data_IF_262272678027
#
_entry.id   IF_262272678027
#
_cell.length_a   1.000
_cell.length_b   1.000
_cell.length_c   1.000
_cell.angle_alpha   90.00
_cell.angle_beta   90.00
_cell.angle_gamma   90.00
#
_symmetry.space_group_name_H-M   'P 1'
#
loop_
_entity.id
_entity.type
_entity.pdbx_description
1 polymer ?
#
# COMPACT_ATOMS: atom_id res chain seq x y z
N UNK A 1 -0.98 -28.45 -11.64
CA UNK A 1 -0.16 -29.70 -10.51
C UNK A 1 1.01 -29.68 -10.07
N UNK A 2 1.45 -29.06 -8.62
CA UNK A 2 2.84 -28.63 -8.35
C UNK A 2 3.15 -29.85 -8.07
N UNK A 3 4.42 -30.17 -8.67
CA UNK A 3 5.13 -31.39 -8.22
C UNK A 3 5.90 -31.28 -6.47
N UNK A 4 5.53 -31.43 -5.73
CA UNK A 4 5.84 -31.09 -4.79
C UNK A 4 7.76 -31.38 -4.51
N UNK A 5 8.04 -32.24 -5.13
CA UNK A 5 9.64 -32.35 -4.96
C UNK A 5 10.37 -31.66 -5.88
N UNK A 6 10.12 -30.60 -7.06
CA UNK A 6 10.49 -29.57 -7.70
C UNK A 6 10.90 -28.72 -6.70
N UNK A 7 12.30 -28.10 -6.71
CA UNK A 7 12.48 -27.01 -5.64
C UNK A 7 13.46 -25.90 -6.29
N UNK A 8 12.74 -25.93 -8.37
CA UNK A 8 13.56 -24.96 -8.80
C UNK A 8 12.88 -23.57 -8.84
N UNK A 9 11.23 -23.60 -8.82
CA UNK A 9 10.60 -22.62 -8.38
C UNK A 9 9.93 -22.67 -6.86
N UNK A 10 10.32 -21.58 -6.25
CA UNK A 10 9.70 -21.53 -4.91
C UNK A 10 8.17 -21.48 -5.07
N UNK A 11 7.59 -22.22 -3.52
CA UNK A 11 5.96 -22.03 -3.46
C UNK A 11 5.86 -20.76 -2.79
N UNK A 12 4.58 -20.50 -3.22
CA UNK A 12 3.80 -19.12 -2.84
C UNK A 12 3.48 -19.39 -1.61
N UNK A 13 2.55 -17.75 -1.10
CA UNK A 13 1.98 -17.75 0.17
C UNK A 13 0.61 -18.36 -0.23
N UNK A 14 0.19 -18.26 -1.11
CA UNK A 14 -1.33 -19.05 -1.27
C UNK A 14 -0.78 -20.67 -1.70
N UNK A 15 0.56 -21.02 -2.50
CA UNK A 15 0.56 -22.55 -2.47
C UNK A 15 0.85 -23.32 -1.28
N UNK A 16 1.75 -23.16 -0.55
CA UNK A 16 1.63 -23.63 1.18
C UNK A 16 0.36 -23.23 1.96
N UNK A 17 -0.98 -22.38 1.80
CA UNK A 17 -1.74 -22.55 2.20
C UNK A 17 -2.40 -23.08 1.90
N UNK A 18 -3.06 -23.57 0.51
CA UNK A 18 -3.89 -24.87 -0.09
C UNK A 18 -3.22 -26.00 -0.12
N UNK A 19 -1.97 -26.61 0.08
CA UNK A 19 -1.13 -27.64 0.63
C UNK A 19 -2.06 -28.01 2.09
N UNK A 20 -1.87 -27.05 3.14
CA UNK A 20 -2.71 -26.81 4.34
C UNK A 20 -3.99 -27.21 4.50
N UNK A 21 -4.44 -26.20 3.89
CA UNK A 21 -6.09 -26.76 3.76
C UNK A 21 -6.53 -28.00 3.40
N UNK A 22 -5.73 -28.60 2.44
CA UNK A 22 -6.07 -29.93 1.53
C UNK A 22 -5.86 -30.96 2.51
N UNK A 23 -4.66 -30.60 3.67
CA UNK A 23 -4.49 -31.94 4.89
C UNK A 23 -5.76 -32.12 5.71
N UNK A 24 -7.16 -31.13 5.66
CA UNK A 24 -8.01 -30.97 6.64
C UNK A 24 -7.22 -30.53 8.12
N UNK A 25 -6.61 -29.61 8.39
CA UNK A 25 -6.18 -29.20 9.43
C UNK A 25 -6.95 -29.26 10.73
N UNK A 26 -6.93 -30.27 11.66
CA UNK A 26 -7.55 -29.42 12.86
C UNK A 26 -7.01 -28.92 14.01
N UNK A 27 -7.58 -27.49 14.15
CA UNK A 27 -6.62 -26.46 14.83
C UNK A 27 -6.68 -26.85 16.42
N UNK A 28 -7.31 -27.83 17.12
CA UNK A 28 -7.67 -27.90 18.69
C UNK A 28 -6.33 -29.48 18.56
N UNK A 29 -6.05 -29.65 17.63
CA UNK A 29 -4.67 -30.75 17.62
C UNK A 29 -3.53 -30.17 17.84
N UNK A 30 -3.44 -28.39 17.28
CA UNK A 30 -2.19 -27.82 17.30
C UNK A 30 -1.91 -26.93 18.58
N UNK A 31 -2.91 -26.41 18.99
CA UNK A 31 -3.12 -25.80 20.04
C UNK A 31 -4.63 -26.03 20.82
N UNK A 32 -4.95 -26.50 21.96
CA UNK A 32 -6.08 -26.22 22.73
C UNK A 32 -6.68 -24.95 22.94
N UNK A 33 -7.93 -24.73 22.39
CA UNK A 33 -8.52 -23.25 22.45
C UNK A 33 -9.95 -23.43 22.52
N UNK A 34 -10.47 -22.82 23.09
CA UNK A 34 -12.33 -22.89 23.49
C UNK A 34 -12.64 -21.81 22.56
N UNK A 35 -12.25 -20.93 21.69
CA UNK A 35 -12.66 -19.91 20.75
C UNK A 35 -11.34 -19.81 19.92
N UNK A 36 -12.48 -19.54 18.80
CA UNK A 36 -11.64 -19.15 17.36
C UNK A 36 -11.80 -17.69 17.55
N UNK A 37 -11.22 -16.49 17.22
CA UNK A 37 -11.19 -15.36 16.57
C UNK A 37 -10.46 -14.86 15.14
N UNK A 38 -11.52 -14.47 14.54
CA UNK A 38 -10.95 -14.00 12.90
C UNK A 38 -11.37 -12.40 13.09
N UNK A 39 -10.73 -12.11 12.53
CA UNK A 39 -10.47 -10.31 12.36
C UNK A 39 -9.99 -10.13 10.81
N UNK A 40 -10.92 -8.69 10.60
CA UNK A 40 -10.83 -8.71 9.27
C UNK A 40 -11.80 -9.70 8.38
N UNK A 41 -12.80 -10.33 8.77
CA UNK A 41 -13.46 -11.45 7.94
C UNK A 41 -14.47 -10.94 6.55
N UNK A 42 -14.02 -9.50 6.06
CA UNK A 42 -14.73 -9.30 5.08
C UNK A 42 -13.78 -9.33 3.90
N UNK A 43 -12.50 -9.77 3.96
CA UNK A 43 -11.27 -9.99 3.14
C UNK A 43 -10.80 -11.27 3.42
N UNK A 44 -11.63 -12.35 3.55
CA UNK A 44 -10.73 -13.63 3.88
C UNK A 44 -11.13 -14.21 2.66
N UNK A 45 -9.64 -15.38 2.30
CA UNK A 45 -9.48 -16.17 1.26
C UNK A 45 -10.58 -17.65 1.43
N UNK A 46 -10.68 -17.79 0.13
CA UNK A 46 -11.86 -19.36 0.32
C UNK A 46 -10.82 -20.48 1.01
N UNK A 47 -9.73 -20.50 0.57
CA UNK A 47 -8.83 -21.85 1.13
C UNK A 47 -8.97 -20.81 2.82
N UNK A 48 -8.56 -20.02 3.36
CA UNK A 48 -8.97 -19.72 5.11
C UNK A 48 -10.53 -20.40 5.55
N UNK A 49 -11.37 -19.74 5.01
CA UNK A 49 -12.53 -19.84 4.99
C UNK A 49 -12.94 -21.63 5.18
N UNK A 50 -12.61 -22.45 4.34
CA UNK A 50 -13.00 -23.46 4.18
C UNK A 50 -12.11 -24.03 5.43
N UNK A 51 -11.17 -23.45 6.05
CA UNK A 51 -9.90 -24.38 6.95
C UNK A 51 -10.89 -23.87 8.80
N UNK A 52 -11.70 -22.90 8.14
CA UNK A 52 -12.46 -22.39 9.43
C UNK A 52 -13.67 -22.88 9.47
N UNK A 53 -14.16 -23.19 8.36
CA UNK A 53 -15.47 -23.80 8.53
C UNK A 53 -15.49 -24.98 8.69
N UNK A 54 -14.69 -26.19 9.11
CA UNK A 54 -14.20 -27.57 9.61
C UNK A 54 -14.03 -27.25 11.18
N UNK A 55 -13.57 -26.24 11.46
CA UNK A 55 -13.33 -26.30 13.04
C UNK A 55 -14.62 -26.19 13.52
N UNK A 56 -14.92 -27.06 14.24
CA UNK A 56 -15.99 -27.05 15.53
C UNK A 56 -16.40 -26.47 16.88
N UNK A 57 -15.07 -25.72 17.04
CA UNK A 57 -14.25 -24.62 17.82
C UNK A 57 -15.37 -23.30 18.02
N UNK A 58 -16.36 -22.63 18.78
CA UNK A 58 -16.49 -21.20 18.78
C UNK A 58 -16.54 -19.90 18.40
N UNK A 59 -16.54 -19.80 17.45
CA UNK A 59 -15.90 -18.39 16.23
C UNK A 59 -16.47 -16.87 16.85
N UNK A 60 -15.48 -16.63 17.13
CA UNK A 60 -15.88 -14.78 17.12
C UNK A 60 -15.43 -13.87 15.89
N UNK A 61 -16.15 -13.68 15.04
CA UNK A 61 -15.98 -13.06 13.80
C UNK A 61 -15.89 -11.62 14.10
N UNK A 62 -14.81 -10.55 13.61
CA UNK A 62 -14.84 -9.27 13.43
C UNK A 62 -14.31 -8.94 12.61
N UNK A 63 -15.01 -7.92 11.65
CA UNK A 63 -14.97 -7.06 10.79
C UNK A 63 -16.19 -5.75 10.49
N UNK A 64 -15.60 -5.74 9.09
CA UNK A 64 -16.40 -4.50 8.63
C UNK A 64 -17.00 -4.67 6.87
N UNK A 65 -17.94 -4.81 6.54
CA UNK A 65 -18.66 -5.37 5.47
C UNK A 65 -18.54 -4.41 4.76
N UNK A 66 -18.46 -2.55 4.77
CA UNK A 66 -18.32 -2.00 4.31
C UNK A 66 -16.85 -1.43 3.56
N UNK A 67 -15.63 -2.35 4.77
CA UNK A 67 -14.79 -2.19 3.81
C UNK A 67 -13.52 -3.17 3.63
N UNK A 68 -14.86 -4.15 2.79
CA UNK A 68 -14.66 -5.33 1.59
C UNK A 68 -13.82 -4.28 0.26
N UNK A 69 -12.58 -4.44 -0.06
CA UNK A 69 -11.89 -4.02 -0.86
C UNK A 69 -10.92 -4.97 -2.11
N UNK A 70 -10.75 -6.64 -1.14
CA UNK A 70 -9.81 -7.54 -2.02
C UNK A 70 -10.61 -8.51 -2.63
N UNK A 71 -12.12 -8.14 -2.85
CA UNK A 71 -13.36 -8.48 -3.61
C UNK A 71 -12.47 -9.48 -5.10
N UNK A 72 -11.52 -8.72 -5.83
CA UNK A 72 -11.06 -8.79 -7.09
C UNK A 72 -9.89 -10.13 -7.21
N UNK A 73 -9.59 -9.97 -6.00
CA UNK A 73 -8.12 -11.62 -5.44
C UNK A 73 -9.17 -12.92 -5.10
N UNK A 74 -11.05 -12.77 -5.13
CA UNK A 74 -11.62 -13.83 -4.92
C UNK A 74 -11.89 -13.53 -3.37
N UNK A 75 -11.68 -12.66 -2.57
CA UNK A 75 -11.80 -12.09 -1.00
C UNK A 75 -13.07 -12.87 -0.43
N UNK A 76 -14.02 -13.93 0.39
CA UNK A 76 -15.27 -14.16 0.60
C UNK A 76 -15.44 -12.74 1.97
N UNK A 77 -16.76 -12.61 1.99
CA UNK A 77 -16.92 -11.77 2.70
C UNK A 77 -17.67 -12.85 4.32
N UNK A 78 -17.07 -13.20 5.21
CA UNK A 78 -17.51 -14.47 5.95
C UNK A 78 -18.58 -13.51 6.92
N UNK A 79 -18.65 -12.32 7.29
CA UNK A 79 -19.84 -11.80 7.79
C UNK A 79 -21.07 -11.87 7.22
N UNK A 80 -21.36 -12.17 6.20
CA UNK A 80 -22.48 -12.34 5.52
C UNK A 80 -22.77 -13.58 4.88
N UNK A 81 -21.76 -14.76 5.15
CA UNK A 81 -22.35 -15.99 4.66
C UNK A 81 -22.71 -16.72 6.66
N UNK A 82 -21.81 -16.23 7.20
CA UNK A 82 -22.04 -16.89 8.71
C UNK A 82 -23.44 -16.38 9.09
N UNK A 83 -24.21 -17.75 9.77
CA UNK A 83 -25.38 -17.45 10.11
C UNK A 83 -24.95 -17.40 11.95
N UNK A 84 -24.60 -16.16 12.33
CA UNK A 84 -24.43 -15.46 13.97
C UNK A 84 -25.10 -16.40 14.57
N UNK A 85 -24.79 -16.79 15.77
CA UNK A 85 -25.58 -16.93 16.57
C UNK A 85 -26.46 -15.41 17.74
N UNK A 86 -25.19 -14.89 17.46
CA UNK A 86 -25.38 -13.06 18.63
C UNK A 86 -24.16 -12.32 17.47
N UNK A 87 -25.11 -11.26 17.10
CA UNK A 87 -24.77 -9.88 16.77
C UNK A 87 -24.64 -8.46 17.12
N UNK A 88 -23.03 -8.32 17.05
CA UNK A 88 -22.86 -6.73 17.66
C UNK A 88 -22.47 -5.77 16.56
N UNK A 89 -23.38 -4.57 16.78
CA UNK A 89 -22.48 -3.16 16.08
C UNK A 89 -21.84 -2.71 16.71
N UNK A 90 -20.89 -2.49 16.96
CA UNK A 90 -20.06 -1.34 17.32
C UNK A 90 -19.63 -0.10 16.49
N UNK A 91 -20.80 1.17 16.38
CA UNK A 91 -20.80 1.91 15.56
C UNK A 91 -19.78 3.24 15.53
N UNK A 92 -19.46 2.94 17.43
CA UNK A 92 -18.90 4.56 18.02
C UNK A 92 -17.31 4.30 17.53
N UNK A 93 -16.95 5.26 16.85
CA UNK A 93 -15.41 5.68 16.21
C UNK A 93 -14.55 6.14 17.71
N UNK A 94 -13.33 5.49 17.61
CA UNK A 94 -12.50 6.25 18.84
C UNK A 94 -11.05 7.09 17.84
N UNK A 95 -11.51 6.86 16.34
CA UNK A 95 -10.10 7.78 15.70
C UNK A 95 -10.23 8.71 15.17
N UNK A 96 -11.78 9.11 14.98
CA UNK A 96 -12.36 10.47 14.40
C UNK A 96 -13.80 11.08 15.38
N UNK A 97 -14.44 12.59 14.99
CA UNK A 97 -15.32 13.04 15.33
C UNK A 97 -15.93 12.96 15.07
N UNK A 98 -17.10 13.64 15.37
CA UNK A 98 -18.63 13.68 14.31
C UNK A 98 -18.53 14.28 12.83
N UNK A 99 -17.29 14.77 12.53
CA UNK A 99 -17.67 15.79 11.51
C UNK A 99 -17.25 14.52 10.36
N UNK A 100 -16.36 14.09 10.40
CA UNK A 100 -15.94 13.04 9.59
C UNK A 100 -16.85 11.33 9.54
N UNK A 101 -17.10 11.29 10.56
CA UNK A 101 -18.48 10.59 10.62
C UNK A 101 -19.25 11.05 9.85
N UNK A 102 -19.81 12.20 10.10
CA UNK A 102 -20.58 13.03 8.93
C UNK A 102 -20.34 12.22 7.42
N UNK A 103 -19.19 12.70 6.97
CA UNK A 103 -18.70 12.35 5.58
C UNK A 103 -18.87 11.16 5.46
N UNK A 104 -18.22 10.53 6.15
CA UNK A 104 -18.38 8.86 5.93
C UNK A 104 -20.15 8.03 5.46
N UNK A 105 -20.74 8.58 7.02
CA UNK A 105 -22.19 8.32 6.44
C UNK A 105 -22.38 8.68 5.32
N UNK A 106 -22.36 9.79 4.67
CA UNK A 106 -23.01 10.58 3.25
C UNK A 106 -22.48 9.60 2.83
N UNK A 107 -21.29 9.10 1.93
CA UNK A 107 -20.19 8.20 1.59
C UNK A 107 -21.53 7.11 1.46
N UNK A 108 -21.46 6.16 2.90
CA UNK A 108 -21.92 5.02 3.06
C UNK A 108 -23.68 4.91 2.38
N UNK A 109 -23.93 5.91 2.85
CA UNK A 109 -25.39 5.68 2.13
C UNK A 109 -25.56 6.10 0.42
N UNK A 110 -24.87 6.72 -0.02
CA UNK A 110 -24.62 7.08 -1.44
C UNK A 110 -24.61 5.71 -2.19
N UNK A 111 -23.32 4.92 -1.25
CA UNK A 111 -22.35 4.29 -2.18
C UNK A 111 -22.92 2.64 -1.68
N UNK A 112 -23.56 2.46 -0.63
CA UNK A 112 -23.95 0.65 -0.41
C UNK A 112 -25.01 0.75 -0.21
N UNK A 113 -26.29 1.91 0.59
CA UNK A 113 -27.61 1.59 0.15
C UNK A 113 -28.34 1.05 0.91
N UNK A 114 -27.57 -0.76 1.56
CA UNK A 114 -27.84 -1.65 2.39
C UNK A 114 -27.55 -1.76 3.39
N UNK A 115 -26.66 -0.62 4.04
CA UNK A 115 -25.93 -0.45 5.16
C UNK A 115 -26.94 0.23 6.55
N UNK A 116 -27.87 -0.12 7.32
CA UNK A 116 -28.53 1.03 7.76
C UNK A 116 -28.35 1.19 9.18
N UNK A 117 -26.65 1.12 9.31
CA UNK A 117 -25.93 1.39 10.67
C UNK A 117 -25.53 2.53 10.79
N UNK A 118 -25.50 3.73 11.59
CA UNK A 118 -24.98 5.12 11.41
C UNK A 118 -23.63 5.28 11.91
N UNK A 119 -22.48 5.31 11.23
CA UNK A 119 -20.98 5.62 12.02
C UNK A 119 -21.28 6.81 13.22
N UNK A 120 -20.76 6.69 14.21
CA UNK A 120 -20.83 7.56 15.33
C UNK A 120 -19.42 8.06 15.79
N UNK A 121 -18.74 9.53 15.37
CA UNK A 121 -17.96 10.04 15.89
C UNK A 121 -17.65 9.89 17.14
N UNK A 122 -15.89 9.84 17.43
CA UNK A 122 -15.57 10.04 19.08
C UNK A 122 -16.09 11.56 19.52
N UNK A 123 -15.96 11.65 20.92
CA UNK A 123 -16.42 13.29 21.27
C UNK A 123 -14.73 14.01 21.04
N UNK A 124 -13.99 14.22 20.20
CA UNK A 124 -12.86 15.01 19.87
C UNK A 124 -13.55 15.36 18.77
N UNK A 125 -13.60 17.25 18.68
CA UNK A 125 -13.60 17.57 17.18
C UNK A 125 -12.76 17.05 15.79
N UNK A 126 -12.99 16.91 15.17
CA UNK A 126 -12.24 16.52 14.04
C UNK A 126 -11.23 18.20 13.42
N UNK A 127 -10.24 18.06 13.02
CA UNK A 127 -9.58 19.04 12.38
C UNK A 127 -9.60 18.86 11.06
N UNK A 128 -10.08 19.22 9.89
CA UNK A 128 -9.74 19.50 8.84
C UNK A 128 -9.57 20.67 7.73
N UNK A 129 -7.55 20.66 8.00
CA UNK A 129 -7.38 21.98 7.59
C UNK A 129 -7.14 21.79 6.20
N UNK A 130 -8.34 22.85 5.67
CA UNK A 130 -8.61 22.95 4.01
C UNK A 130 -8.31 24.45 3.64
N UNK A 131 -6.29 24.02 3.14
CA UNK A 131 -5.85 25.11 2.23
C UNK A 131 -4.41 24.82 2.29
N UNK A 132 -3.74 24.53 1.32
CA UNK A 132 -2.17 25.01 1.41
C UNK A 132 -1.47 26.19 2.13
N UNK A 133 -2.50 26.82 1.97
CA UNK A 133 -1.35 28.25 2.88
C UNK A 133 -1.37 27.96 4.46
N UNK A 134 -1.99 27.54 4.91
CA UNK A 134 -1.88 26.77 6.81
C UNK A 134 -1.24 25.51 7.25
N UNK A 135 -0.90 24.74 6.07
CA UNK A 135 0.17 24.07 6.69
C UNK A 135 0.99 24.38 7.48
N UNK A 136 1.07 24.37 8.86
CA UNK A 136 2.20 24.82 9.70
C UNK A 136 3.15 22.84 10.30
N UNK A 137 4.08 22.89 9.73
CA UNK A 137 4.26 21.32 10.30
C UNK A 137 5.00 20.35 9.07
N UNK A 138 5.57 19.31 9.15
CA UNK A 138 5.99 18.60 8.31
C UNK A 138 4.86 17.82 7.69
N UNK A 139 4.82 18.02 6.12
CA UNK A 139 3.91 17.43 5.40
C UNK A 139 4.34 16.15 5.31
N UNK A 140 2.99 15.41 5.01
CA UNK A 140 2.98 13.83 4.45
C UNK A 140 2.76 13.99 2.75
N UNK A 141 2.99 13.69 1.78
CA UNK A 141 2.79 13.67 0.37
C UNK A 141 2.58 12.12 0.24
N UNK A 142 1.50 11.30 -0.40
CA UNK A 142 1.12 10.30 -0.49
C UNK A 142 0.93 10.13 -2.30
N UNK A 143 1.54 8.97 -2.80
CA UNK A 143 1.48 9.20 -4.31
C UNK A 143 1.06 7.79 -4.45
N UNK A 144 0.13 7.73 -5.80
CA UNK A 144 -0.52 6.77 -5.78
C UNK A 144 0.51 5.98 -6.34
N UNK A 145 1.16 6.45 -7.41
CA UNK A 145 2.36 5.89 -8.04
C UNK A 145 3.74 5.99 -7.74
N UNK A 146 5.12 5.20 -7.40
CA UNK A 146 6.14 5.90 -7.54
C UNK A 146 6.98 6.93 -7.99
N UNK A 147 6.66 7.29 -9.58
CA UNK A 147 6.47 8.17 -10.65
C UNK A 147 5.82 9.58 -10.04
N UNK A 148 4.47 9.48 -9.46
CA UNK A 148 4.25 10.78 -8.82
C UNK A 148 4.69 11.46 -7.75
N UNK A 149 4.74 9.96 -6.35
CA UNK A 149 6.42 10.46 -5.59
C UNK A 149 7.44 11.16 -6.26
N UNK A 150 8.05 10.91 -6.49
CA UNK A 150 9.04 11.20 -7.52
C UNK A 150 8.90 12.78 -8.33
N UNK A 151 7.37 13.07 -8.93
CA UNK A 151 7.39 14.91 -9.32
C UNK A 151 7.25 14.98 -8.12
N UNK A 152 6.50 14.84 -6.96
CA UNK A 152 6.46 15.73 -5.84
C UNK A 152 7.45 15.86 -4.81
N UNK A 153 8.83 14.81 -5.18
CA UNK A 153 10.05 15.09 -4.64
C UNK A 153 10.97 16.25 -5.73
N UNK A 154 10.64 16.19 -6.87
CA UNK A 154 11.51 17.02 -7.92
C UNK A 154 11.05 19.03 -7.37
N UNK A 155 9.60 18.69 -7.25
CA UNK A 155 8.56 19.65 -7.32
C UNK A 155 8.90 20.35 -5.61
N UNK A 156 9.30 19.65 -4.95
CA UNK A 156 9.32 20.56 -3.39
C UNK A 156 10.80 20.76 -3.07
N UNK A 157 11.53 19.70 -3.29
CA UNK A 157 12.69 19.51 -2.93
C UNK A 157 13.95 20.07 -4.15
N UNK A 158 13.84 19.43 -5.35
CA UNK A 158 14.98 20.35 -6.43
C UNK A 158 14.55 21.40 -6.73
N UNK A 159 13.51 22.04 -6.79
CA UNK A 159 13.22 23.04 -7.44
C UNK A 159 12.79 24.32 -6.34
N UNK A 160 12.55 24.01 -5.54
CA UNK A 160 12.88 24.75 -4.48
C UNK A 160 14.07 25.37 -4.08
N UNK A 161 14.04 27.09 -3.95
CA UNK A 161 15.10 27.66 -3.58
C UNK A 161 15.74 27.28 -1.81
N UNK A 162 14.82 27.45 -1.09
CA UNK A 162 15.22 26.44 0.19
C UNK A 162 15.84 25.41 0.52
N UNK A 163 16.71 25.16 2.20
CA UNK A 163 16.75 23.96 1.93
C UNK A 163 16.21 23.05 2.43
N UNK A 164 14.85 22.64 2.35
CA UNK A 164 13.69 21.85 2.63
C UNK A 164 14.40 20.29 2.26
N UNK A 165 13.73 19.72 3.99
CA UNK A 165 14.31 18.25 4.13
C UNK A 165 13.76 17.49 3.38
N UNK A 166 13.64 16.35 3.17
CA UNK A 166 13.09 15.59 2.89
C UNK A 166 13.15 14.14 3.34
N UNK A 167 11.94 13.24 3.47
CA UNK A 167 12.01 12.01 3.96
C UNK A 167 10.98 11.05 2.86
N UNK A 168 12.21 9.51 2.32
CA UNK A 168 11.40 8.89 1.30
C UNK A 168 11.21 7.51 2.69
N UNK A 169 9.62 7.26 2.67
CA UNK A 169 9.47 6.19 3.28
C UNK A 169 9.46 4.88 2.25
N UNK A 170 9.95 3.86 2.51
CA UNK A 170 10.18 2.58 2.20
C UNK A 170 11.64 2.70 1.28
N UNK A 171 12.01 3.64 1.62
CA UNK A 171 14.22 3.92 1.48
C UNK A 171 14.15 3.75 0.30
N UNK A 172 15.47 3.73 0.05
CA UNK A 172 15.95 4.28 -1.06
C UNK A 172 16.06 3.66 -2.60
N UNK A 173 14.98 2.45 -2.25
CA UNK A 173 14.60 1.42 -3.77
C UNK A 173 14.38 2.36 -4.90
N UNK A 174 13.30 3.49 -4.56
CA UNK A 174 12.88 4.08 -5.87
C UNK A 174 14.28 4.97 -6.30
N UNK A 175 15.29 5.79 -5.61
CA UNK A 175 16.20 6.21 -6.37
C UNK A 175 17.20 4.75 -6.74
N UNK A 176 17.41 3.70 -6.38
CA UNK A 176 18.14 2.52 -6.75
C UNK A 176 17.58 2.20 -8.05
N UNK A 177 16.46 2.48 -8.75
CA UNK A 177 15.77 2.45 -9.84
C UNK A 177 16.56 3.28 -10.92
N UNK A 178 15.73 4.55 -10.82
CA UNK A 178 16.19 5.59 -11.48
C UNK A 178 17.55 5.98 -11.97
N UNK A 179 18.50 5.40 -10.64
CA UNK A 179 19.80 5.19 -10.93
C UNK A 179 20.41 4.02 -11.86
N UNK A 180 19.41 3.11 -11.80
CA UNK A 180 19.75 1.89 -13.13
C UNK A 180 19.67 2.56 -14.52
N UNK A 181 18.81 2.89 -14.58
CA UNK A 181 17.74 3.91 -15.80
C UNK A 181 19.33 5.12 -15.92
N UNK A 182 19.61 5.96 -15.44
CA UNK A 182 20.92 6.83 -15.64
C UNK A 182 21.43 6.09 -16.22
N UNK A 183 22.48 4.97 -15.18
CA UNK A 183 23.78 4.27 -16.16
C UNK A 183 23.65 3.43 -17.13
N UNK A 184 22.28 3.04 -17.39
CA UNK A 184 21.99 2.53 -19.04
C UNK A 184 22.09 3.40 -19.90
N UNK A 185 21.66 5.25 -19.82
CA UNK A 185 21.76 6.32 -20.46
C UNK A 185 22.85 6.39 -20.46
N UNK A 186 23.65 6.55 -19.59
CA UNK A 186 25.37 6.70 -19.71
C UNK A 186 26.13 5.77 -20.03
N UNK A 187 25.69 4.55 -20.35
CA UNK A 187 26.30 2.95 -20.86
C UNK A 187 27.07 2.62 -19.70
N UNK A 188 26.90 2.96 -18.47
CA UNK A 188 27.90 2.71 -17.38
C UNK A 188 27.20 1.21 -17.12
N UNK A 189 26.93 0.04 -18.36
CA UNK A 189 27.02 -1.01 -17.29
C UNK A 189 27.06 -1.56 -16.45
N UNK A 190 28.62 -1.50 -16.16
CA UNK A 190 29.40 -2.36 -14.83
C UNK A 190 28.89 -1.51 -13.38
N UNK A 191 28.11 -0.65 -13.56
CA UNK A 191 27.64 0.10 -12.27
C UNK A 191 26.07 -0.11 -12.00
N UNK A 192 25.51 -0.76 -12.91
CA UNK A 192 24.03 -1.22 -12.75
C UNK A 192 23.44 -2.39 -11.79
N UNK A 193 22.50 -2.57 -11.40
CA UNK A 193 22.10 -3.69 -10.59
C UNK A 193 21.14 -4.43 -11.53
N UNK A 194 20.11 -3.69 -11.68
CA UNK A 194 19.29 -4.40 -12.74
C UNK A 194 19.62 -3.75 -14.24
N UNK A 195 18.69 -4.90 -15.02
CA UNK A 195 18.38 -4.01 -16.55
C UNK A 195 19.86 -4.74 -17.91
N UNK A 196 21.21 -5.15 -16.64
CA UNK A 196 22.31 -5.30 -17.48
C UNK A 196 21.73 -5.82 -18.94
N UNK A 197 20.98 -6.81 -18.95
CA UNK A 197 20.73 -7.70 -19.94
C UNK A 197 20.25 -6.45 -21.57
N UNK A 198 19.81 -5.15 -21.15
CA UNK A 198 19.71 -4.37 -21.98
C UNK A 198 20.72 -3.52 -22.72
N UNK A 199 20.50 -3.43 -23.92
CA UNK A 199 22.03 -2.29 -24.36
C UNK A 199 21.57 -0.62 -24.73
N UNK A 200 20.13 -0.13 -24.28
CA UNK A 200 20.06 0.81 -24.61
C UNK A 200 18.32 0.89 -23.39
N UNK A 201 17.66 2.40 -23.33
CA UNK A 201 16.90 2.63 -23.37
C UNK A 201 15.36 2.33 -24.19
N UNK A 202 15.58 2.30 -25.25
CA UNK A 202 14.89 2.31 -26.23
C UNK A 202 14.55 0.61 -26.39
N UNK A 203 15.74 -0.47 -26.10
CA UNK A 203 15.38 -1.71 -25.48
C UNK A 203 14.76 -2.29 -24.41
N UNK A 204 14.39 -1.73 -23.04
CA UNK A 204 14.06 -1.25 -22.32
C UNK A 204 12.64 -1.77 -22.29
N UNK A 205 12.45 -0.30 -22.98
CA UNK A 205 10.82 0.30 -23.56
C UNK A 205 9.85 -0.84 -23.80
N UNK A 206 10.26 -1.18 -25.13
CA UNK A 206 10.05 -2.26 -26.29
C UNK A 206 9.98 -3.29 -24.93
N UNK A 207 10.42 -3.94 -23.94
CA UNK A 207 10.38 -4.55 -23.01
C UNK A 207 9.65 -4.90 -21.71
N UNK A 208 9.44 -3.68 -21.86
CA UNK A 208 7.99 -2.84 -21.00
C UNK A 208 6.94 -2.81 -21.42
N UNK A 209 6.73 -2.35 -22.73
CA UNK A 209 5.51 -2.41 -23.90
C UNK A 209 5.01 -4.09 -24.19
N UNK A 210 5.66 -5.00 -24.19
CA UNK A 210 5.40 -6.13 -24.33
C UNK A 210 5.21 -6.78 -23.08
N UNK A 211 6.03 -6.95 -21.49
CA UNK A 211 5.15 -7.65 -20.62
C UNK A 211 4.45 -6.98 -19.62
N UNK A 212 3.45 -5.69 -20.48
CA UNK A 212 2.45 -4.78 -19.83
C UNK A 212 3.04 -4.57 -18.37
N UNK A 213 4.58 -3.93 -18.28
CA UNK A 213 4.91 -3.44 -16.67
C UNK A 213 4.65 -2.07 -16.32
N UNK A 214 3.29 -1.88 -16.11
CA UNK A 214 3.06 -0.32 -16.10
C UNK A 214 4.50 0.50 -15.23
N UNK A 215 4.65 -0.21 -14.19
CA UNK A 215 5.49 0.75 -13.43
C UNK A 215 6.49 1.28 -14.27
N UNK A 216 7.81 0.14 -14.86
CA UNK A 216 8.53 0.04 -15.59
C UNK A 216 8.34 1.29 -16.68
N UNK A 217 7.33 1.04 -17.20
CA UNK A 217 6.59 2.28 -18.41
C UNK A 217 6.60 3.37 -17.98
N UNK A 218 5.94 3.49 -16.65
CA UNK A 218 5.85 5.33 -15.65
C UNK A 218 7.18 5.61 -15.44
N UNK A 219 8.74 4.77 -14.80
CA UNK A 219 9.89 5.32 -15.04
C UNK A 219 11.10 5.51 -16.06
N UNK A 220 10.16 4.93 -16.98
CA UNK A 220 11.28 5.09 -18.18
C UNK A 220 10.46 6.61 -18.91
N UNK A 221 9.29 6.79 -19.47
CA UNK A 221 8.71 8.27 -19.10
C UNK A 221 8.96 9.05 -18.32
N UNK A 222 9.26 9.04 -17.26
CA UNK A 222 9.92 10.30 -16.18
C UNK A 222 11.41 10.19 -16.16
N UNK A 223 11.97 9.35 -16.73
CA UNK A 223 13.38 9.45 -17.25
C UNK A 223 13.27 9.92 -18.78
N UNK A 224 12.46 9.68 -19.34
CA UNK A 224 12.82 10.59 -20.86
C UNK A 224 12.17 11.97 -21.03
N UNK A 225 11.56 12.49 -19.64
CA UNK A 225 11.15 13.97 -19.49
C UNK A 225 12.45 14.81 -19.02
N UNK A 226 13.61 14.13 -19.02
CA UNK A 226 14.77 15.19 -18.48
C UNK A 226 16.09 14.92 -19.25
N UNK A 227 16.83 16.13 -19.65
CA UNK A 227 17.76 15.62 -19.91
C UNK A 227 18.82 15.19 -19.15
N UNK A 228 20.12 14.50 -19.66
CA UNK A 228 20.82 13.85 -18.35
C UNK A 228 21.69 14.36 -17.83
N UNK A 229 22.03 15.51 -17.68
CA UNK A 229 22.72 16.24 -16.71
C UNK A 229 21.69 17.16 -15.50
N UNK A 230 20.55 17.19 -16.07
CA UNK A 230 19.18 17.67 -14.99
C UNK A 230 18.76 16.03 -14.13
N UNK A 231 18.35 15.38 -14.99
CA UNK A 231 18.69 14.33 -14.20
C UNK A 231 19.58 13.86 -12.91
N UNK A 232 20.67 13.99 -13.26
CA UNK A 232 21.70 13.84 -12.64
C UNK A 232 22.01 14.82 -11.45
N UNK A 233 21.96 15.79 -11.64
CA UNK A 233 21.81 17.00 -10.88
C UNK A 233 20.50 16.45 -9.63
N UNK A 234 19.27 16.30 -10.21
CA UNK A 234 18.39 16.11 -9.53
C UNK A 234 18.36 14.82 -8.21
N UNK A 235 18.75 13.93 -8.78
CA UNK A 235 19.17 12.46 -8.51
C UNK A 235 20.11 12.87 -7.24
N UNK A 236 21.52 13.49 -7.29
CA UNK A 236 22.71 14.01 -6.51
C UNK A 236 21.72 15.07 -5.12
N UNK A 237 20.78 16.11 -5.72
CA UNK A 237 19.63 16.37 -4.69
C UNK A 237 19.04 15.72 -3.83
N UNK A 238 18.30 15.33 -4.14
CA UNK A 238 17.36 13.92 -3.90
C UNK A 238 18.62 13.08 -2.72
N UNK A 239 19.28 12.78 -2.96
CA UNK A 239 20.21 12.24 -2.51
C UNK A 239 21.05 12.97 -1.04
N UNK A 240 21.35 14.25 -1.05
CA UNK A 240 21.69 15.31 -0.31
C UNK A 240 20.72 15.64 0.29
N UNK A 241 19.40 15.92 0.14
CA UNK A 241 18.18 16.23 0.93
C UNK A 241 16.99 15.50 1.39
N UNK A 242 17.01 14.57 1.06
CA UNK A 242 15.83 13.14 1.45
C UNK A 242 16.54 12.47 2.25
N UNK A 243 16.61 12.45 3.18
CA UNK A 243 16.96 11.42 4.41
C UNK A 243 15.72 10.09 5.05
N UNK A 244 16.21 9.09 6.00
CA UNK A 244 15.85 8.55 6.52
C UNK A 244 15.24 8.47 7.70
N UNK A 245 14.96 9.79 8.12
CA UNK A 245 14.62 9.93 10.04
C UNK A 245 13.49 11.03 9.73
N UNK A 246 11.67 10.78 9.64
CA UNK A 246 11.11 11.05 9.62
C UNK A 246 10.72 12.53 10.55
N UNK A 247 11.25 12.22 11.53
CA UNK A 247 10.47 13.21 12.46
C UNK A 247 11.69 14.68 12.38
N UNK A 248 12.51 14.46 11.78
CA UNK A 248 12.83 15.99 11.33
C UNK A 248 12.90 16.55 9.71
N UNK A 249 12.07 15.90 9.11
CA UNK A 249 11.53 16.21 7.61
C UNK A 249 10.72 17.49 7.52
N UNK A 250 10.47 18.20 6.96
CA UNK A 250 9.91 18.83 6.41
C UNK A 250 8.77 18.63 5.32
N UNK A 251 9.20 17.18 4.52
CA UNK A 251 8.61 16.43 3.97
C UNK A 251 8.44 15.40 3.72
N UNK A 252 7.03 14.19 3.72
CA UNK A 252 7.56 12.77 4.24
C UNK A 252 6.79 11.93 2.85
N UNK A 253 7.75 11.54 1.70
CA UNK A 253 7.36 10.91 0.62
C UNK A 253 6.95 9.52 0.62
N UNK A 254 5.28 9.41 0.58
CA UNK A 254 5.15 8.00 0.82
C UNK A 254 4.46 7.52 -0.34
N UNK A 255 4.47 6.29 -0.85
CA UNK A 255 3.56 5.40 -2.41
C UNK A 255 2.44 4.15 -0.99
N UNK A 256 1.60 5.02 -1.90
CA UNK A 256 0.18 4.12 -1.50
C UNK A 256 0.67 2.22 -1.51
N UNK A 257 1.46 2.08 -2.62
CA UNK A 257 1.74 0.39 -2.69
C UNK A 257 2.68 0.05 -1.83
N UNK A 258 3.30 0.86 -0.52
CA UNK A 258 3.89 0.35 0.30
C UNK A 258 3.40 0.68 1.69
N UNK A 259 2.63 -0.39 1.76
CA UNK A 259 1.52 -0.21 3.12
C UNK A 259 2.49 -0.38 4.83
N UNK A 260 3.13 0.36 4.99
CA UNK A 260 3.21 0.74 6.60
C UNK A 260 2.68 2.12 7.35
N UNK A 261 1.28 2.04 7.83
CA UNK A 261 1.11 3.55 8.83
C UNK A 261 1.83 4.15 9.09
N UNK A 262 1.63 5.48 8.28
CA UNK A 262 2.32 6.86 8.82
C UNK A 262 1.95 7.25 10.13
N UNK A 263 2.44 8.08 10.65
CA UNK A 263 3.11 8.55 12.28
C UNK A 263 3.24 9.87 12.60
N UNK A 264 1.79 10.61 11.59
CA UNK A 264 1.94 11.95 12.14
C UNK A 264 0.86 12.94 11.24
N UNK A 265 0.47 13.83 11.75
CA UNK A 265 -0.84 14.94 12.04
C UNK A 265 -0.67 14.66 10.33
N UNK A 266 -1.84 14.35 9.58
CA UNK A 266 -1.78 14.67 7.41
C UNK A 266 -2.26 15.94 7.25
N UNK A 267 -1.58 16.69 6.61
CA UNK A 267 -2.56 16.82 5.42
C UNK A 267 -2.34 16.64 4.01
N UNK A 268 -3.25 15.80 2.91
CA UNK A 268 -3.52 14.55 2.01
C UNK A 268 -3.30 15.73 0.79
N UNK A 269 -2.30 15.38 0.07
CA UNK A 269 -2.22 15.89 -1.08
C UNK A 269 -2.21 14.70 -2.43
N UNK A 270 -3.59 15.04 -3.02
CA UNK A 270 -4.19 14.07 -4.34
C UNK A 270 -3.56 14.54 -5.22
N UNK A 271 -2.06 14.23 -5.97
CA UNK A 271 -1.78 14.40 -7.36
C UNK A 271 -2.04 13.52 -8.43
#
# INVERSE_FOLDING_TARGET
MIHQKNTSVPITHDGYLKLWQLRQPNLQTIVSHDVLLIDEAQDINPTMLDIINHQSTAKVIVGDPNQQIYSFRGAVNLLKEFKSSKKFSLTQSFRFGPEIAFVANCCLEHLKKNDERTLVGGRNRDMLVGSDKDVVGPVTIIGRTNGGVFQEIVRRICESDDEVKGCIIGGDKLLVEYKNLLYLREEKFNRMTKYKRFRSISSLEIFANQSNDHQLKSLISLVNCYDLPNFRRILEKIKKRCFHNEANADFVFYNCSSVQRPRMGFCIYFG
#
